data_IF_396970776844
#
_entry.id   IF_396970776844
#
_cell.length_a   1.000
_cell.length_b   1.000
_cell.length_c   1.000
_cell.angle_alpha   90.00
_cell.angle_beta   90.00
_cell.angle_gamma   90.00
#
_symmetry.space_group_name_H-M   'P 1'
#
loop_
_entity.id
_entity.type
_entity.pdbx_description
1 polymer ?
#
# COMPACT_ATOMS: atom_id res chain seq x y z
N UNK A 1 0.37 10.36 0.11
CA UNK A 1 -0.42 10.54 -1.57
C UNK A 1 -0.17 11.90 -2.37
N UNK A 2 0.37 12.65 -1.83
CA UNK A 2 -0.05 14.27 -2.74
C UNK A 2 0.94 14.29 -3.60
N UNK A 3 2.06 13.87 -3.53
CA UNK A 3 3.15 13.34 -4.61
C UNK A 3 2.92 12.76 -6.01
N UNK A 4 1.96 11.28 -5.79
CA UNK A 4 1.70 10.69 -6.82
C UNK A 4 0.32 11.18 -7.60
N UNK A 5 -0.82 12.03 -6.53
CA UNK A 5 -2.12 12.40 -6.95
C UNK A 5 -2.09 13.20 -8.35
N UNK A 6 -1.21 13.76 -8.60
CA UNK A 6 -1.01 14.64 -9.92
C UNK A 6 -1.45 14.29 -11.25
N UNK A 7 -0.58 12.87 -11.04
CA UNK A 7 -0.48 11.87 -12.31
C UNK A 7 -1.84 10.55 -12.14
N UNK A 8 -1.72 9.70 -11.20
CA UNK A 8 -2.63 9.50 -10.71
C UNK A 8 -3.86 9.29 -10.00
N UNK A 9 -4.58 10.50 -9.36
CA UNK A 9 -5.44 10.58 -8.96
C UNK A 9 -6.53 10.08 -9.34
N UNK A 10 -6.98 10.72 -10.29
CA UNK A 10 -7.68 10.10 -11.51
C UNK A 10 -8.14 8.82 -11.97
N UNK A 11 -7.22 7.74 -11.77
CA UNK A 11 -7.22 6.63 -11.60
C UNK A 11 -8.38 5.69 -10.56
N UNK A 12 -9.33 5.02 -11.12
CA UNK A 12 -10.27 4.54 -10.56
C UNK A 12 -9.63 3.89 -8.80
N UNK A 13 -10.52 3.91 -7.75
CA UNK A 13 -9.71 3.87 -6.55
C UNK A 13 -8.66 4.11 -5.77
N UNK A 14 -7.63 5.08 -6.50
CA UNK A 14 -6.66 5.56 -6.37
C UNK A 14 -6.40 5.38 -4.42
N UNK A 15 -6.82 5.79 -3.94
CA UNK A 15 -6.64 6.62 -2.96
C UNK A 15 -7.13 5.20 -2.17
N UNK A 16 -8.19 4.05 -2.60
CA UNK A 16 -8.34 3.18 -1.80
C UNK A 16 -7.19 1.83 -2.22
N UNK A 17 -6.65 2.02 -3.06
CA UNK A 17 -5.59 1.12 -3.53
C UNK A 17 -4.42 1.11 -3.16
N UNK A 18 -4.46 2.77 -3.29
CA UNK A 18 -2.58 3.04 -3.01
C UNK A 18 -2.21 2.55 -1.34
N UNK A 19 -2.28 2.34 -0.48
CA UNK A 19 -2.07 1.52 0.68
C UNK A 19 -1.78 0.15 0.44
N UNK A 20 -2.08 -0.63 -0.51
CA UNK A 20 -1.94 -1.82 -0.76
C UNK A 20 -0.57 -1.58 -1.46
N UNK A 21 -0.79 -1.47 -2.65
CA UNK A 21 0.16 -1.07 -3.60
C UNK A 21 1.67 -0.59 -2.97
N UNK A 22 1.94 0.37 -2.20
CA UNK A 22 2.85 0.45 -0.63
C UNK A 22 3.14 -0.03 -0.57
N UNK A 23 2.08 -1.46 0.21
CA UNK A 23 2.59 -2.42 1.28
C UNK A 23 3.06 -3.74 0.19
N UNK A 24 2.66 -3.68 -1.00
CA UNK A 24 3.68 -4.55 -1.90
C UNK A 24 5.03 -4.36 -2.51
N UNK A 25 5.04 -2.95 -2.64
CA UNK A 25 6.55 -2.20 -2.91
C UNK A 25 7.39 -2.21 -1.96
N UNK A 26 6.95 -2.51 -0.62
CA UNK A 26 7.89 -2.20 0.93
C UNK A 26 8.29 -3.43 0.96
N UNK A 27 7.29 -4.82 0.76
CA UNK A 27 7.61 -5.90 0.62
C UNK A 27 9.10 -6.60 -0.50
N UNK A 28 8.22 -6.06 -1.54
CA UNK A 28 10.06 -6.21 -2.37
C UNK A 28 10.78 -5.72 -2.31
N UNK A 29 11.13 -4.38 -2.07
CA UNK A 29 12.21 -3.77 -1.79
C UNK A 29 12.69 -4.33 -0.32
N UNK A 30 12.16 -5.42 0.70
CA UNK A 30 12.92 -6.22 1.48
C UNK A 30 13.46 -7.76 0.92
N UNK A 31 13.16 -7.67 -0.19
CA UNK A 31 13.84 -9.12 -1.15
C UNK A 31 13.01 -10.30 -0.82
N UNK A 32 11.28 -10.02 -0.85
CA UNK A 32 10.06 -10.64 -0.70
C UNK A 32 9.66 -10.91 -1.87
N UNK A 33 10.51 -11.87 -2.61
CA UNK A 33 10.02 -12.02 -4.02
C UNK A 33 8.49 -12.41 -4.22
N UNK A 34 7.75 -13.38 -3.26
CA UNK A 34 6.19 -13.90 -3.36
C UNK A 34 5.27 -13.08 -2.75
N UNK A 35 4.11 -12.54 -3.17
CA UNK A 35 3.16 -12.22 -2.24
C UNK A 35 2.81 -12.56 -0.98
N UNK A 36 3.00 -12.18 0.26
CA UNK A 36 2.88 -12.41 1.43
C UNK A 36 1.01 -12.61 1.63
N UNK A 37 0.92 -14.04 2.49
CA UNK A 37 -0.31 -13.94 2.56
C UNK A 37 -1.15 -12.83 3.59
N UNK A 38 -2.26 -12.35 3.19
CA UNK A 38 -2.94 -11.08 3.67
C UNK A 38 -3.53 -11.14 5.06
N UNK A 39 -3.40 -11.13 6.43
CA UNK A 39 -3.38 -11.52 7.19
C UNK A 39 -3.87 -10.01 7.97
N UNK A 40 -5.30 -10.30 9.02
CA UNK A 40 -6.02 -9.57 9.38
C UNK A 40 -5.27 -8.36 10.47
N UNK A 41 -3.73 -9.23 10.75
CA UNK A 41 -2.65 -8.72 11.88
C UNK A 41 -2.01 -7.79 10.96
N UNK A 42 -1.66 -8.05 9.60
CA UNK A 42 -0.72 -6.97 8.80
C UNK A 42 -1.95 -5.81 8.36
N UNK A 43 -3.16 -5.91 8.22
CA UNK A 43 -3.74 -5.56 7.68
C UNK A 43 -4.10 -4.15 8.77
N UNK A 44 -4.47 -4.46 9.97
CA UNK A 44 -4.31 -3.46 11.17
C UNK A 44 -2.78 -2.92 11.36
N UNK A 45 -2.05 -3.78 10.78
CA UNK A 45 -0.40 -2.93 10.89
C UNK A 45 -0.40 -2.22 10.04
N UNK A 46 -0.90 -1.87 8.88
CA UNK A 46 -0.60 -1.33 7.71
C UNK A 46 -1.35 0.08 7.69
N UNK A 47 -2.75 0.16 8.60
CA UNK A 47 -3.80 1.19 9.08
C UNK A 47 -3.18 1.61 9.68
N UNK A 48 -2.57 1.17 10.78
CA UNK A 48 -1.80 1.45 11.81
C UNK A 48 -1.12 2.54 11.41
N UNK A 49 0.72 2.54 10.43
CA UNK A 49 1.27 3.07 9.90
C UNK A 49 0.80 4.31 9.02
N UNK A 50 -0.21 4.00 8.74
CA UNK A 50 -1.03 5.09 7.61
C UNK A 50 -1.51 6.58 8.08
N UNK A 51 -1.86 6.17 9.81
CA UNK A 51 -2.72 7.12 10.30
C UNK A 51 -2.06 8.27 10.93
N UNK A 52 -0.58 7.89 11.06
CA UNK A 52 0.29 9.06 11.82
C UNK A 52 0.87 10.06 10.98
#
# INVERSE_FOLDING_TARGET
>A
MAALRPRYGHWVIFEHCMPFNVSRAYDEAQGIEHPRIWTAERDREMWGALQQ
#
